data_IF_700200568797
#
_entry.id   IF_700200568797
#
_cell.length_a   1.000
_cell.length_b   1.000
_cell.length_c   1.000
_cell.angle_alpha   90.00
_cell.angle_beta   90.00
_cell.angle_gamma   90.00
#
_symmetry.space_group_name_H-M   'P 1'
#
loop_
_entity.id
_entity.type
_entity.pdbx_description
1 polymer ?
#
# COMPACT_ATOMS: atom_id res chain seq x y z
N UNK A 1 42.82 -18.13 50.49
CA UNK A 1 43.25 -19.47 51.00
C UNK A 1 42.36 -20.47 50.52
N UNK A 2 42.91 -21.20 49.18
CA UNK A 2 44.34 -20.47 48.69
C UNK A 2 44.14 -21.66 47.44
N UNK A 3 44.74 -20.99 46.19
CA UNK A 3 45.71 -21.71 45.19
C UNK A 3 46.33 -22.49 45.32
N UNK A 4 46.17 -23.28 43.82
CA UNK A 4 47.21 -23.76 43.28
C UNK A 4 47.61 -24.36 41.65
N UNK A 5 48.07 -23.65 40.95
CA UNK A 5 48.69 -23.55 39.67
C UNK A 5 49.75 -24.63 39.46
N UNK A 6 49.78 -25.76 38.75
CA UNK A 6 50.99 -26.27 37.82
C UNK A 6 50.99 -26.46 36.38
N UNK A 7 51.46 -25.33 35.23
CA UNK A 7 52.43 -25.28 34.63
C UNK A 7 53.43 -26.67 34.20
N UNK A 8 54.04 -27.61 33.31
CA UNK A 8 54.63 -26.81 32.27
C UNK A 8 54.79 -27.48 30.99
N UNK A 9 55.32 -26.90 29.67
CA UNK A 9 56.30 -27.09 28.80
C UNK A 9 55.29 -28.30 27.77
N UNK A 10 56.01 -28.27 25.99
CA UNK A 10 56.59 -27.60 25.69
C UNK A 10 57.66 -27.94 24.32
N UNK A 11 57.33 -27.53 23.30
CA UNK A 11 58.45 -27.66 21.82
C UNK A 11 58.10 -29.05 21.22
N UNK A 12 58.67 -29.23 20.07
CA UNK A 12 59.13 -28.61 18.71
C UNK A 12 58.51 -29.01 17.48
N UNK A 13 59.44 -28.57 16.16
CA UNK A 13 59.20 -28.69 14.93
C UNK A 13 59.65 -29.92 14.26
N UNK A 14 58.64 -30.45 13.03
CA UNK A 14 59.66 -30.77 11.85
C UNK A 14 59.12 -30.65 10.37
N UNK A 15 60.18 -31.02 8.99
CA UNK A 15 60.13 -30.04 8.13
C UNK A 15 59.11 -31.13 7.22
N UNK A 16 59.16 -30.17 6.06
CA UNK A 16 59.17 -30.38 4.56
C UNK A 16 59.91 -31.31 3.78
N UNK A 17 59.93 -31.80 2.57
CA UNK A 17 60.34 -31.09 0.89
C UNK A 17 59.30 -31.50 -0.18
N UNK A 18 60.18 -30.38 -0.88
CA UNK A 18 60.04 -30.13 -2.15
C UNK A 18 60.02 -31.22 -3.19
N UNK A 19 59.79 -31.23 -4.69
CA UNK A 19 60.60 -31.37 -5.84
C UNK A 19 60.05 -30.63 -6.71
N UNK A 20 60.71 -28.94 -7.21
CA UNK A 20 61.98 -29.24 -8.61
C UNK A 20 60.85 -28.72 -9.51
N UNK A 21 61.30 -28.09 -10.74
CA UNK A 21 62.62 -26.64 -10.95
C UNK A 21 63.19 -27.35 -11.89
N UNK A 22 63.92 -26.19 -12.81
CA UNK A 22 64.62 -25.82 -14.05
C UNK A 22 64.01 -24.90 -15.33
N UNK A 23 64.88 -24.46 -16.21
CA UNK A 23 65.74 -23.92 -15.64
C UNK A 23 66.38 -22.44 -16.55
N UNK A 24 67.57 -21.47 -16.80
CA UNK A 24 68.48 -20.63 -16.78
C UNK A 24 68.80 -20.71 -18.47
N UNK A 25 68.58 -19.51 -18.86
CA UNK A 25 69.76 -18.51 -18.74
C UNK A 25 70.19 -17.03 -19.38
N UNK A 26 70.87 -16.15 -19.81
CA UNK A 26 71.43 -15.68 -18.57
C UNK A 26 71.42 -14.14 -18.53
N UNK A 27 72.40 -13.27 -19.26
CA UNK A 27 72.20 -11.92 -18.85
C UNK A 27 73.22 -10.87 -20.09
N UNK A 28 72.57 -9.43 -20.19
CA UNK A 28 73.55 -8.08 -20.56
C UNK A 28 72.69 -6.95 -19.87
N UNK A 29 73.57 -6.14 -19.39
CA UNK A 29 73.11 -5.06 -18.61
C UNK A 29 73.40 -3.66 -19.85
N UNK A 30 72.47 -2.96 -19.16
CA UNK A 30 72.47 -1.37 -19.03
C UNK A 30 71.21 -1.02 -18.64
N UNK A 31 71.28 0.06 -17.68
CA UNK A 31 69.87 1.04 -17.17
C UNK A 31 69.28 1.90 -18.02
N UNK A 32 68.33 2.15 -18.20
CA UNK A 32 67.65 3.88 -18.04
C UNK A 32 66.00 3.48 -17.66
N UNK A 33 65.84 4.49 -16.85
CA UNK A 33 64.42 5.10 -16.17
C UNK A 33 63.28 4.18 -15.69
N UNK A 34 62.82 3.74 -14.72
CA UNK A 34 61.85 3.96 -14.05
C UNK A 34 60.05 3.87 -14.46
N UNK A 35 59.66 2.92 -14.02
CA UNK A 35 58.08 2.59 -13.54
C UNK A 35 57.01 2.92 -14.50
N UNK A 36 56.39 1.16 -14.91
CA UNK A 36 55.54 1.02 -15.47
C UNK A 36 54.19 1.29 -14.39
N UNK A 37 52.80 1.40 -15.36
CA UNK A 37 51.67 2.15 -14.55
C UNK A 37 51.22 1.03 -13.52
N UNK A 38 50.84 2.08 -12.54
CA UNK A 38 49.80 1.22 -11.35
C UNK A 38 48.45 2.12 -12.06
N UNK A 39 47.52 1.58 -12.52
CA UNK A 39 45.88 1.84 -13.10
C UNK A 39 45.33 1.95 -11.91
N UNK A 40 45.02 3.15 -11.44
CA UNK A 40 43.76 3.28 -10.60
C UNK A 40 43.04 3.68 -11.69
N UNK A 41 41.55 3.10 -11.26
CA UNK A 41 40.33 3.46 -12.47
C UNK A 41 39.24 4.49 -11.57
N UNK A 42 39.74 5.75 -11.77
CA UNK A 42 38.94 7.11 -11.20
C UNK A 42 37.59 7.36 -11.55
N UNK A 43 36.91 7.86 -10.20
CA UNK A 43 35.67 7.80 -10.44
C UNK A 43 34.67 8.63 -11.69
N UNK A 44 34.16 8.44 -12.30
CA UNK A 44 32.38 9.27 -12.78
C UNK A 44 33.15 10.03 -13.90
N UNK A 45 33.33 10.00 -14.92
CA UNK A 45 33.59 11.52 -15.85
C UNK A 45 32.46 12.74 -16.34
N UNK A 46 31.61 13.07 -15.04
CA UNK A 46 31.50 14.24 -14.68
C UNK A 46 32.42 15.58 -15.22
N UNK A 47 32.43 16.43 -15.92
CA UNK A 47 32.35 17.41 -16.74
C UNK A 47 31.67 18.33 -15.70
N UNK A 48 32.85 19.47 -15.05
CA UNK A 48 31.54 20.49 -14.66
C UNK A 48 31.22 21.65 -15.50
N UNK A 49 29.77 21.51 -15.91
CA UNK A 49 29.51 22.96 -16.51
C UNK A 49 30.49 23.92 -16.94
N UNK A 50 30.41 24.92 -17.92
CA UNK A 50 31.72 26.05 -17.86
C UNK A 50 30.51 27.04 -17.35
N UNK A 51 30.60 27.48 -16.25
CA UNK A 51 29.84 28.99 -16.05
C UNK A 51 29.32 30.02 -16.43
N UNK A 52 29.56 30.02 -17.85
CA UNK A 52 29.27 30.91 -18.75
C UNK A 52 28.45 30.26 -19.86
N UNK A 53 28.44 29.20 -20.20
CA UNK A 53 27.40 28.78 -21.00
C UNK A 53 26.14 29.28 -20.25
N UNK A 54 25.60 30.37 -21.24
CA UNK A 54 24.55 30.74 -20.84
C UNK A 54 22.72 29.84 -21.24
N UNK A 55 23.27 29.06 -21.86
CA UNK A 55 22.14 27.68 -22.80
C UNK A 55 21.61 27.04 -21.12
N UNK A 56 23.00 26.36 -20.27
CA UNK A 56 22.84 25.64 -19.10
C UNK A 56 22.41 26.37 -17.87
N UNK A 57 22.10 27.63 -18.07
CA UNK A 57 21.45 28.33 -16.69
C UNK A 57 20.27 27.92 -16.36
N UNK A 58 19.71 26.79 -15.84
CA UNK A 58 18.41 26.44 -15.51
C UNK A 58 17.90 27.35 -14.36
N UNK A 59 17.36 28.44 -14.63
CA UNK A 59 16.53 29.17 -13.59
C UNK A 59 15.81 27.92 -12.26
N UNK A 60 16.02 28.58 -11.24
CA UNK A 60 15.33 27.56 -10.06
C UNK A 60 14.08 27.44 -10.44
N UNK A 61 13.43 28.16 -10.31
CA UNK A 61 12.42 28.44 -10.42
C UNK A 61 11.44 27.44 -11.03
N UNK A 62 11.90 27.69 -12.62
CA UNK A 62 11.60 26.99 -13.41
C UNK A 62 11.77 25.06 -12.80
N UNK A 63 13.13 24.77 -12.77
CA UNK A 63 13.18 23.28 -12.09
C UNK A 63 12.36 22.68 -11.65
N UNK A 64 11.77 23.72 -9.96
CA UNK A 64 11.15 23.27 -8.95
C UNK A 64 9.60 22.92 -9.44
N UNK A 65 8.95 24.17 -10.69
CA UNK A 65 7.76 23.90 -11.14
C UNK A 65 7.56 23.00 -11.90
N UNK A 66 8.28 22.29 -12.84
CA UNK A 66 8.85 21.44 -13.69
C UNK A 66 8.44 20.29 -12.35
N UNK A 67 9.26 19.85 -11.32
CA UNK A 67 9.16 18.76 -10.99
C UNK A 67 8.11 18.71 -10.04
N UNK A 68 8.12 19.75 -9.49
CA UNK A 68 6.35 19.27 -8.65
C UNK A 68 5.39 19.50 -9.18
N UNK A 69 4.89 20.15 -10.97
CA UNK A 69 3.92 19.44 -11.69
C UNK A 69 4.36 17.89 -11.91
N UNK A 70 5.23 17.47 -12.12
CA UNK A 70 5.40 15.66 -12.50
C UNK A 70 4.98 14.89 -11.53
N UNK A 71 5.62 15.36 -9.98
CA UNK A 71 5.24 14.86 -8.82
C UNK A 71 3.70 14.84 -8.66
N UNK A 72 3.27 16.24 -8.83
CA UNK A 72 1.78 16.36 -8.69
C UNK A 72 0.63 15.43 -9.58
N UNK A 73 0.87 15.50 -10.59
CA UNK A 73 0.85 14.85 -11.60
C UNK A 73 0.55 13.37 -11.33
N UNK A 74 1.75 12.62 -11.07
CA UNK A 74 2.29 10.87 -10.55
C UNK A 74 1.21 10.95 -9.54
N UNK A 75 1.22 12.01 -8.24
CA UNK A 75 0.13 11.51 -7.10
C UNK A 75 -1.13 12.12 -7.57
N UNK A 76 -1.43 12.61 -8.31
CA UNK A 76 -3.17 12.64 -8.18
C UNK A 76 -3.58 11.39 -9.37
N UNK A 77 -2.71 11.01 -10.57
CA UNK A 77 -3.05 9.96 -11.31
C UNK A 77 -2.73 8.49 -11.02
N UNK A 78 -2.01 8.35 -10.63
CA UNK A 78 -0.77 6.95 -10.48
C UNK A 78 -0.71 6.70 -8.91
N UNK A 79 -1.49 7.39 -8.32
CA UNK A 79 -1.63 6.97 -6.53
C UNK A 79 -2.67 7.39 -6.08
N UNK A 80 -3.65 8.33 -5.94
CA UNK A 80 -4.58 8.99 -4.89
C UNK A 80 -5.55 8.82 -5.18
N UNK A 81 -6.49 8.81 -6.30
CA UNK A 81 -7.87 9.02 -6.85
C UNK A 81 -8.19 7.73 -7.85
N UNK A 82 -9.26 6.94 -7.55
CA UNK A 82 -9.79 5.86 -8.17
C UNK A 82 -9.88 6.42 -8.98
N UNK A 83 -10.01 4.93 -10.22
CA UNK A 83 -10.36 5.48 -11.72
C UNK A 83 -12.18 5.70 -11.74
N UNK A 84 -12.75 5.72 -12.60
CA UNK A 84 -14.46 6.26 -12.17
C UNK A 84 -15.01 4.84 -12.68
N UNK A 85 -14.36 3.99 -13.90
CA UNK A 85 -14.52 2.77 -14.39
C UNK A 85 -14.54 1.89 -13.50
N UNK A 86 -13.71 1.74 -12.84
CA UNK A 86 -13.26 0.15 -11.53
C UNK A 86 -13.37 0.49 -10.36
N UNK A 87 -13.44 2.08 -9.86
CA UNK A 87 -13.52 2.39 -8.55
C UNK A 87 -12.13 1.70 -8.40
N UNK A 88 -10.92 1.57 -8.76
CA UNK A 88 -9.62 1.08 -7.79
C UNK A 88 -8.82 2.01 -8.37
N UNK A 89 -7.48 2.29 -7.20
CA UNK A 89 -6.29 2.72 -7.12
C UNK A 89 -5.49 1.90 -7.93
N UNK A 90 -4.40 2.33 -8.39
CA UNK A 90 -3.56 1.80 -9.04
C UNK A 90 -2.67 0.83 -8.40
N UNK A 91 -2.30 0.55 -7.33
CA UNK A 91 -2.08 -0.66 -6.16
C UNK A 91 -3.04 -1.53 -6.23
N UNK A 92 -4.51 -1.14 -6.10
CA UNK A 92 -5.45 -2.00 -5.65
C UNK A 92 -5.97 -3.14 -7.25
N UNK A 93 -5.65 -1.93 -8.38
CA UNK A 93 -5.52 -2.61 -9.42
C UNK A 93 -4.90 -3.98 -9.99
N UNK A 94 -3.56 -3.51 -9.65
CA UNK A 94 -2.48 -4.40 -9.70
C UNK A 94 -2.49 -5.48 -8.68
N UNK A 95 -2.69 -5.31 -7.30
CA UNK A 95 -3.01 -6.40 -6.83
C UNK A 95 -3.86 -7.24 -7.62
N UNK A 96 -5.24 -7.02 -7.59
CA UNK A 96 -6.25 -7.58 -8.45
C UNK A 96 -5.99 -8.52 -9.59
N UNK A 97 -5.05 -7.95 -10.45
CA UNK A 97 -4.62 -8.43 -11.92
C UNK A 97 -3.54 -9.53 -11.27
N UNK A 98 -2.63 -9.29 -9.99
CA UNK A 98 -1.99 -10.25 -9.53
C UNK A 98 -2.35 -11.46 -9.20
N UNK A 99 -3.21 -11.36 -8.00
CA UNK A 99 -4.13 -12.62 -7.87
C UNK A 99 -4.80 -13.33 -9.07
N UNK A 100 -5.29 -12.77 -9.88
CA UNK A 100 -5.82 -13.26 -10.78
C UNK A 100 -4.44 -13.91 -12.08
N UNK A 101 -3.27 -13.31 -11.99
CA UNK A 101 -2.44 -14.34 -12.84
C UNK A 101 -1.65 -15.48 -12.07
N UNK A 102 -1.97 -15.23 -10.37
CA UNK A 102 -1.96 -16.88 -9.40
C UNK A 102 -3.12 -17.40 -9.52
N UNK A 103 -4.30 -17.38 -10.27
CA UNK A 103 -5.60 -18.42 -9.51
C UNK A 103 -5.54 -19.45 -9.80
N UNK A 104 -5.40 -20.28 -9.05
CA UNK A 104 -5.41 -21.70 -8.76
C UNK A 104 -7.29 -22.06 -8.13
N UNK A 105 -7.75 -21.35 -7.93
CA UNK A 105 -8.87 -21.20 -7.26
C UNK A 105 -8.57 -21.52 -5.25
N UNK A 106 -6.84 -21.71 -4.76
CA UNK A 106 -6.78 -22.27 -3.54
C UNK A 106 -6.36 -20.25 -3.06
N UNK A 107 -5.85 -20.82 -1.57
CA UNK A 107 -5.75 -19.69 -0.53
C UNK A 107 -4.09 -19.14 -1.25
N UNK A 108 -3.49 -18.34 -1.33
CA UNK A 108 -2.26 -17.65 -1.90
C UNK A 108 -1.67 -17.07 -0.26
N UNK A 109 -0.22 -17.51 -0.10
CA UNK A 109 0.09 -16.60 1.36
C UNK A 109 -0.13 -15.25 0.92
N UNK A 110 -0.48 -14.29 1.35
CA UNK A 110 -0.28 -12.70 1.09
C UNK A 110 1.33 -12.13 0.99
N UNK A 111 2.35 -12.96 1.17
CA UNK A 111 3.40 -12.46 0.65
C UNK A 111 3.93 -12.66 -0.86
N UNK A 112 3.11 -13.92 -1.11
CA UNK A 112 3.35 -14.31 -2.87
C UNK A 112 2.73 -13.21 -3.22
N UNK A 113 1.14 -13.17 -2.63
CA UNK A 113 0.86 -11.95 -3.90
C UNK A 113 1.51 -10.96 -3.86
N UNK A 114 1.96 -10.21 -2.64
CA UNK A 114 3.22 -8.88 -2.46
C UNK A 114 3.61 -8.88 -3.01
N UNK A 115 4.91 -9.86 -3.40
CA UNK A 115 5.65 -10.08 -4.05
C UNK A 115 5.36 -10.31 -5.66
N UNK A 116 4.83 -10.68 -5.87
CA UNK A 116 4.17 -10.89 -7.33
C UNK A 116 3.10 -9.66 -7.78
N UNK A 117 3.09 -9.03 -7.06
CA UNK A 117 2.15 -7.72 -7.24
C UNK A 117 3.45 -6.35 -7.69
N UNK A 118 4.60 -6.61 -7.03
CA UNK A 118 5.86 -5.76 -7.11
C UNK A 118 6.50 -5.86 -8.94
N UNK A 119 6.05 -7.23 -9.07
CA UNK A 119 6.49 -7.18 -11.04
C UNK A 119 5.17 -5.85 -11.60
N UNK A 120 4.39 -5.58 -11.22
CA UNK A 120 3.54 -4.20 -11.63
C UNK A 120 3.62 -2.90 -10.97
N UNK A 121 3.90 -2.71 -9.48
CA UNK A 121 4.02 -1.85 -8.53
C UNK A 121 5.27 -1.60 -7.98
N UNK A 122 5.98 -0.61 -8.26
CA UNK A 122 7.09 -0.48 -8.26
C UNK A 122 7.33 0.59 -6.59
N UNK A 123 6.99 0.04 -5.92
CA UNK A 123 7.30 0.64 -4.59
C UNK A 123 6.72 -0.49 -3.10
N UNK A 124 7.14 -0.04 -2.24
CA UNK A 124 7.46 -0.84 -0.99
C UNK A 124 6.47 -1.93 -0.95
N UNK A 125 6.82 -3.65 -0.21
CA UNK A 125 6.14 -4.79 -0.13
C UNK A 125 4.92 -4.15 0.98
N UNK A 126 5.48 -3.12 2.07
CA UNK A 126 4.19 -2.47 3.13
C UNK A 126 3.07 -2.41 2.24
N UNK A 127 3.02 -0.69 1.32
CA UNK A 127 2.44 -0.17 0.89
C UNK A 127 1.43 -1.41 0.14
N UNK A 128 1.77 -2.11 -0.69
CA UNK A 128 0.53 -3.61 -1.25
C UNK A 128 0.10 -3.83 0.00
N UNK A 129 1.14 -4.69 0.88
CA UNK A 129 0.43 -5.46 2.05
C UNK A 129 -0.64 -4.73 2.44
N UNK A 130 -0.47 -3.55 2.88
CA UNK A 130 -1.35 -2.61 3.92
C UNK A 130 -2.90 -2.38 2.45
N UNK A 131 -2.48 -2.16 1.44
CA UNK A 131 -3.71 -2.11 0.51
C UNK A 131 -4.26 -3.47 0.34
N UNK A 132 -4.02 -4.60 0.32
CA UNK A 132 -4.38 -5.96 0.08
C UNK A 132 -4.92 -5.95 1.48
N UNK A 133 -4.77 -6.02 2.86
CA UNK A 133 -4.84 -5.94 3.96
C UNK A 133 -6.63 -4.91 3.68
N UNK A 134 -6.49 -4.35 3.34
CA UNK A 134 -7.92 -2.83 3.36
C UNK A 134 -9.02 -3.34 2.32
N UNK A 135 -8.45 -4.43 1.40
CA UNK A 135 -9.24 -4.94 0.20
C UNK A 135 -10.08 -5.72 0.82
N UNK A 136 -9.00 -6.80 1.17
CA UNK A 136 -9.66 -8.10 2.59
C UNK A 136 -10.70 -7.64 3.09
N UNK A 137 -10.63 -6.94 4.07
CA UNK A 137 -11.22 -6.12 5.32
C UNK A 137 -13.04 -5.70 4.47
N UNK A 138 -12.84 -5.81 3.09
CA UNK A 138 -14.57 -5.32 2.66
C UNK A 138 -14.93 -7.09 2.45
N UNK A 139 -14.39 -7.72 2.42
CA UNK A 139 -15.20 -9.02 2.56
C UNK A 139 -16.20 -8.99 1.33
N UNK A 140 -15.90 -8.96 -0.33
CA UNK A 140 -16.41 -8.91 -1.63
C UNK A 140 -15.67 -9.02 -2.44
N UNK A 141 -14.46 -8.67 -2.43
CA UNK A 141 -13.37 -9.09 -3.56
C UNK A 141 -12.81 -10.18 -3.48
N UNK A 142 -12.37 -10.94 -1.95
CA UNK A 142 -11.05 -11.23 -1.83
C UNK A 142 -11.83 -12.17 -0.51
N UNK A 143 -11.52 -13.38 -0.39
CA UNK A 143 -11.92 -14.15 0.49
C UNK A 143 -10.12 -14.38 1.00
N UNK A 144 -10.58 -14.07 2.49
CA UNK A 144 -9.25 -13.77 3.83
C UNK A 144 -9.38 -14.97 4.49
N UNK A 145 -8.02 -15.66 4.65
CA UNK A 145 -7.99 -16.46 5.71
C UNK A 145 -7.10 -16.00 6.44
N UNK A 146 -6.92 -16.62 7.69
CA UNK A 146 -6.17 -16.02 9.22
C UNK A 146 -6.59 -14.85 9.61
N UNK A 147 -5.48 -14.02 10.64
CA UNK A 147 -6.11 -12.96 10.83
C UNK A 147 -5.65 -11.43 10.41
N UNK A 148 -6.75 -11.38 9.59
CA UNK A 148 -6.73 -9.64 8.82
C UNK A 148 -7.01 -8.17 9.71
N UNK A 149 -6.69 -8.43 10.90
CA UNK A 149 -6.86 -7.23 11.52
C UNK A 149 -8.56 -7.11 12.10
N UNK A 150 -8.69 -6.00 12.40
CA UNK A 150 -10.24 -5.80 12.99
C UNK A 150 -10.40 -4.10 12.67
N UNK A 151 -11.46 -3.99 11.78
CA UNK A 151 -11.75 -2.44 11.93
C UNK A 151 -12.38 -1.89 13.19
N UNK A 152 -13.21 -2.59 13.63
CA UNK A 152 -13.64 -1.51 15.15
C UNK A 152 -13.09 -1.87 16.08
N UNK A 153 -12.14 -2.60 16.18
CA UNK A 153 -10.87 -2.24 17.78
C UNK A 153 -10.15 -1.50 16.73
N UNK A 154 -9.62 -1.51 15.43
CA UNK A 154 -8.11 -0.68 15.26
C UNK A 154 -7.01 -1.82 15.45
N UNK A 155 -7.66 -3.15 15.46
CA UNK A 155 -6.26 -4.30 15.65
C UNK A 155 -5.76 -4.35 14.19
N UNK A 156 -4.59 -4.36 13.99
CA UNK A 156 -3.60 -4.88 12.63
C UNK A 156 -3.67 -6.25 12.54
N UNK A 157 -3.41 -6.34 10.95
CA UNK A 157 -3.92 -7.66 10.31
C UNK A 157 -2.22 -8.39 11.43
N UNK A 158 -2.26 -10.25 10.89
CA UNK A 158 -1.01 -10.53 10.96
C UNK A 158 0.00 -10.62 10.15
N UNK A 159 1.31 -10.53 10.15
CA UNK A 159 2.26 -9.92 9.17
C UNK A 159 1.69 -11.11 7.47
N UNK A 160 1.91 -10.64 6.71
CA UNK A 160 1.91 -11.22 5.48
C UNK A 160 2.20 -12.71 5.44
N UNK A 161 3.03 -13.08 5.77
CA UNK A 161 3.51 -14.78 6.14
C UNK A 161 2.38 -15.73 6.50
N UNK A 162 1.86 -15.28 7.51
CA UNK A 162 0.67 -15.87 8.36
C UNK A 162 -1.02 -15.68 8.22
N UNK A 163 -0.89 -14.63 6.61
CA UNK A 163 -2.46 -14.47 6.48
C UNK A 163 -2.59 -15.17 4.99
N UNK A 164 -3.26 -15.27 4.10
CA UNK A 164 -3.86 -15.83 2.85
C UNK A 164 -5.44 -15.31 2.39
N UNK A 165 -5.07 -15.25 1.34
CA UNK A 165 -6.46 -14.73 0.01
C UNK A 165 -6.09 -15.72 -1.23
N UNK A 166 -7.21 -15.27 -1.33
CA UNK A 166 -7.54 -15.54 -2.88
C UNK A 166 -8.77 -14.79 -3.63
N UNK A 167 -8.85 -14.79 -4.94
CA UNK A 167 -10.38 -13.88 -5.26
C UNK A 167 -11.24 -14.51 -4.97
N UNK A 168 -12.64 -14.08 -4.86
CA UNK A 168 -13.73 -13.99 -4.46
C UNK A 168 -14.50 -14.50 -5.41
N UNK A 169 -15.51 -15.51 -5.03
CA UNK A 169 -16.27 -15.79 -6.30
C UNK A 169 -16.97 -14.89 -7.39
N UNK A 170 -17.65 -13.79 -6.68
CA UNK A 170 -18.25 -12.59 -7.29
C UNK A 170 -16.42 -11.69 -8.06
N UNK A 171 -15.48 -11.41 -6.92
CA UNK A 171 -14.32 -10.70 -7.86
C UNK A 171 -14.33 -11.54 -9.79
N UNK A 172 -14.22 -12.86 -9.33
CA UNK A 172 -13.95 -13.48 -11.33
C UNK A 172 -14.62 -13.30 -12.16
N UNK A 173 -16.25 -13.47 -11.42
CA UNK A 173 -17.28 -13.03 -12.05
C UNK A 173 -17.57 -11.64 -12.69
N UNK A 174 -17.51 -10.34 -11.76
CA UNK A 174 -17.26 -9.29 -11.94
C UNK A 174 -16.29 -8.38 -12.76
N UNK A 175 -15.24 -8.85 -11.61
CA UNK A 175 -14.34 -7.66 -12.35
C UNK A 175 -13.57 -7.78 -13.59
N UNK A 176 -13.48 -9.47 -13.92
CA UNK A 176 -12.44 -9.21 -15.07
C UNK A 176 -12.84 -9.56 -16.62
N UNK A 177 -12.45 -9.62 -17.41
CA UNK A 177 -13.20 -9.58 -18.82
C UNK A 177 -11.75 -9.48 -19.80
N UNK A 178 -10.95 -10.81 -20.07
CA UNK A 178 -9.93 -10.28 -21.02
C UNK A 178 -10.07 -9.82 -22.21
N UNK A 179 -11.33 -9.84 -22.95
CA UNK A 179 -12.00 -9.47 -24.08
C UNK A 179 -12.14 -7.93 -23.83
N UNK A 180 -12.37 -7.79 -23.05
CA UNK A 180 -12.85 -5.61 -23.26
C UNK A 180 -11.90 -5.10 -22.25
N UNK A 181 -10.59 -5.78 -21.95
CA UNK A 181 -9.39 -5.05 -20.90
C UNK A 181 -8.74 -4.33 -22.13
N UNK A 182 -8.36 -3.06 -21.74
CA UNK A 182 -7.38 -2.39 -22.41
C UNK A 182 -6.32 -2.82 -21.40
N UNK A 183 -5.16 -3.31 -22.16
CA UNK A 183 -3.62 -3.49 -21.69
C UNK A 183 -2.28 -2.14 -22.10
N UNK A 184 -1.96 -2.07 -20.68
CA UNK A 184 -0.62 -1.56 -21.25
C UNK A 184 0.74 -2.53 -20.72
N UNK A 185 1.42 -1.95 -21.00
CA UNK A 185 2.77 -2.66 -20.59
C UNK A 185 3.25 -2.07 -19.15
N UNK A 186 3.66 -3.03 -18.54
CA UNK A 186 4.28 -2.34 -16.64
C UNK A 186 5.51 -1.64 -17.14
N UNK A 187 6.16 -0.98 -15.89
CA UNK A 187 7.10 -0.04 -15.86
C UNK A 187 8.11 -0.50 -15.99
N UNK A 188 8.48 -1.89 -16.09
CA UNK A 188 9.91 -2.48 -17.04
C UNK A 188 9.45 -2.80 -18.71
N UNK A 189 8.47 -2.97 -18.82
CA UNK A 189 7.94 -2.94 -20.27
C UNK A 189 8.18 -4.64 -20.46
N UNK A 190 8.53 -5.33 -19.79
CA UNK A 190 8.25 -7.13 -19.76
C UNK A 190 7.02 -7.86 -19.01
N UNK A 191 5.98 -7.05 -18.82
CA UNK A 191 4.87 -7.67 -18.56
C UNK A 191 3.66 -6.89 -19.19
N UNK A 192 2.60 -7.37 -19.53
CA UNK A 192 1.41 -6.33 -19.21
C UNK A 192 0.53 -6.40 -18.54
N UNK A 193 -0.37 -4.79 -18.06
CA UNK A 193 -1.35 -4.88 -16.85
C UNK A 193 -2.31 -3.87 -17.79
N UNK A 194 -3.72 -4.48 -17.29
CA UNK A 194 -4.63 -3.89 -17.26
C UNK A 194 -4.62 -2.09 -16.80
N UNK A 195 -5.42 -1.04 -17.83
CA UNK A 195 -5.56 -0.09 -17.62
C UNK A 195 -6.05 0.33 -16.28
N UNK A 196 -7.34 -0.11 -16.82
CA UNK A 196 -8.50 -0.50 -15.92
C UNK A 196 -9.41 -1.83 -16.07
N UNK A 197 -9.87 -2.46 -14.58
CA UNK A 197 -10.55 -3.20 -14.82
C UNK A 197 -11.80 -3.56 -15.17
N UNK A 198 -12.69 -4.32 -16.25
CA UNK A 198 -14.17 -3.90 -17.01
C UNK A 198 -14.95 -4.55 -16.02
N UNK A 199 -15.25 -3.41 -14.72
CA UNK A 199 -16.20 -4.13 -13.66
C UNK A 199 -17.56 -4.09 -14.15
N UNK A 200 -18.43 -4.84 -13.84
CA UNK A 200 -19.90 -5.22 -14.37
C UNK A 200 -20.71 -4.78 -12.73
N UNK A 201 -20.22 -4.17 -12.05
CA UNK A 201 -20.99 -3.78 -11.01
C UNK A 201 -20.42 -2.29 -10.27
N UNK A 202 -20.93 -1.11 -9.89
CA UNK A 202 -20.01 -0.10 -9.90
C UNK A 202 -19.40 -0.41 -7.92
N UNK A 203 -18.55 -0.83 -8.27
CA UNK A 203 -17.50 -0.85 -7.01
C UNK A 203 -17.09 0.40 -6.26
N UNK A 204 -16.84 1.05 -6.96
CA UNK A 204 -16.69 2.73 -6.47
C UNK A 204 -17.51 3.52 -5.48
N UNK A 205 -18.86 3.12 -5.74
CA UNK A 205 -19.97 3.31 -4.88
C UNK A 205 -20.53 2.69 -3.50
N UNK A 206 -19.66 0.75 -3.73
CA UNK A 206 -19.88 -0.10 -2.62
C UNK A 206 -19.34 -0.32 -2.10
N UNK A 207 -17.82 -0.03 -2.41
CA UNK A 207 -16.65 0.32 -1.60
C UNK A 207 -16.14 1.23 -0.55
N UNK A 208 -16.69 2.34 -1.27
CA UNK A 208 -16.27 3.92 -1.07
C UNK A 208 -14.18 4.09 -1.84
N UNK A 209 -14.32 4.90 -1.56
CA UNK A 209 -12.89 5.54 -2.20
C UNK A 209 -12.54 6.69 -1.26
N UNK A 210 -11.12 6.82 -0.42
CA UNK A 210 -10.26 7.91 0.20
C UNK A 210 -9.07 8.25 -0.46
N UNK A 211 -8.97 9.55 -1.11
CA UNK A 211 -7.24 9.84 -1.57
C UNK A 211 -7.40 10.87 -1.22
N UNK A 212 -6.03 11.08 -0.94
CA UNK A 212 -5.14 12.17 -0.36
C UNK A 212 -4.36 12.68 -2.03
N UNK A 213 -4.73 13.57 -2.41
CA UNK A 213 -3.48 13.87 -3.91
C UNK A 213 -2.87 15.75 -3.13
N UNK A 214 -2.47 15.91 -4.04
CA UNK A 214 -1.36 17.50 -4.28
C UNK A 214 -2.45 18.08 -4.72
N UNK A 215 -3.15 19.31 -4.03
CA UNK A 215 -4.29 19.83 -4.28
C UNK A 215 -5.21 19.49 -4.38
N UNK A 216 -5.88 18.32 -3.78
CA UNK A 216 -7.11 18.17 -4.03
C UNK A 216 -7.56 16.54 -2.72
N UNK A 217 -8.58 16.54 -2.48
CA UNK A 217 -9.32 15.22 -1.93
C UNK A 217 -10.00 14.86 -2.58
N UNK A 218 -10.37 13.17 -2.58
CA UNK A 218 -11.40 12.69 -2.68
C UNK A 218 -12.14 11.97 -2.00
N UNK A 219 -13.20 11.93 -1.41
CA UNK A 219 -13.82 10.85 -0.10
C UNK A 219 -15.36 10.71 -0.94
N UNK A 220 -15.56 9.47 -1.57
CA UNK A 220 -16.44 8.66 -1.81
C UNK A 220 -17.25 7.73 -0.70
N UNK A 221 -18.18 7.80 -0.03
CA UNK A 221 -18.64 6.67 0.67
C UNK A 221 -19.07 5.82 0.35
N UNK A 222 -19.45 4.42 1.47
CA UNK A 222 -19.69 3.38 0.41
C UNK A 222 -21.50 3.44 0.62
N UNK A 223 -21.97 2.26 0.03
CA UNK A 223 -23.49 2.14 -0.33
C UNK A 223 -23.53 0.55 -0.46
N UNK A 224 -24.89 0.48 0.19
CA UNK A 224 -25.53 -0.87 0.05
C UNK A 224 -25.51 -1.29 -1.54
N UNK A 225 -24.90 -2.84 -1.23
CA UNK A 225 -24.87 -3.76 -2.65
C UNK A 225 -26.84 -3.53 -3.31
N UNK A 226 -27.39 -3.83 -2.73
CA UNK A 226 -28.61 -4.35 -3.29
C UNK A 226 -29.51 -2.81 -3.70
N UNK A 227 -29.28 -1.62 -2.93
CA UNK A 227 -29.73 -0.49 -3.42
C UNK A 227 -29.07 -0.10 -4.77
N UNK A 228 -27.72 -0.06 -4.61
CA UNK A 228 -27.04 0.90 -5.92
C UNK A 228 -27.76 -0.52 -7.17
N UNK A 229 -27.82 -1.43 -7.19
CA UNK A 229 -28.64 -2.36 -7.99
C UNK A 229 -29.95 -1.60 -8.25
N UNK A 230 -30.64 -1.15 -7.39
CA UNK A 230 -31.72 -0.72 -7.82
C UNK A 230 -31.73 0.53 -8.34
N UNK A 231 -31.31 1.50 -7.60
CA UNK A 231 -30.46 2.48 -8.37
C UNK A 231 -30.26 2.87 -9.75
N UNK A 232 -29.58 1.82 -9.87
CA UNK A 232 -28.96 1.51 -11.40
C UNK A 232 -30.05 1.47 -12.67
N UNK A 233 -31.40 0.15 -12.07
CA UNK A 233 -31.90 -0.26 -12.53
C UNK A 233 -33.23 1.04 -12.99
N UNK A 234 -33.70 1.79 -11.71
CA UNK A 234 -34.53 2.76 -12.08
C UNK A 234 -33.75 3.98 -12.46
N UNK A 235 -32.64 4.33 -12.92
CA UNK A 235 -31.71 5.32 -13.66
C UNK A 235 -32.20 5.00 -15.26
N UNK A 236 -31.39 3.59 -15.40
CA UNK A 236 -31.73 2.84 -16.77
C UNK A 236 -33.09 3.23 -17.57
N UNK A 237 -34.08 3.16 -16.82
CA UNK A 237 -35.69 3.47 -17.00
C UNK A 237 -35.87 4.80 -16.95
N UNK A 238 -35.10 5.44 -16.54
CA UNK A 238 -35.07 7.26 -16.28
C UNK A 238 -36.26 7.85 -15.35
N UNK A 239 -36.35 6.61 -14.21
CA UNK A 239 -37.28 6.57 -12.84
C UNK A 239 -36.50 7.19 -12.06
N UNK A 240 -36.86 8.52 -11.21
CA UNK A 240 -36.52 8.99 -10.14
C UNK A 240 -35.86 8.10 -8.98
N UNK A 241 -34.62 8.08 -8.56
CA UNK A 241 -34.09 7.06 -7.09
C UNK A 241 -33.45 8.01 -6.20
N UNK A 242 -33.01 7.50 -5.00
CA UNK A 242 -32.22 8.24 -4.18
C UNK A 242 -31.53 7.41 -3.60
N UNK A 243 -30.44 7.63 -3.49
CA UNK A 243 -29.13 6.32 -2.77
C UNK A 243 -28.18 7.27 -1.66
N UNK A 244 -28.16 6.66 -0.72
CA UNK A 244 -27.82 7.13 0.59
C UNK A 244 -26.44 6.20 1.15
N UNK A 245 -25.23 6.63 1.76
CA UNK A 245 -23.88 6.17 1.97
C UNK A 245 -24.73 5.19 2.96
N UNK A 246 -24.54 3.50 2.98
CA UNK A 246 -24.23 2.60 3.97
C UNK A 246 -23.21 2.58 4.42
N UNK A 247 -23.03 2.36 5.80
CA UNK A 247 -21.77 2.12 6.84
C UNK A 247 -21.42 0.59 7.15
N UNK A 248 -20.17 -0.16 6.72
CA UNK A 248 -20.01 -1.68 7.56
C UNK A 248 -20.12 -1.30 8.98
N UNK A 249 -20.02 -0.31 9.62
CA UNK A 249 -20.17 -0.15 11.06
C UNK A 249 -20.88 -0.12 11.84
N UNK A 250 -21.88 -0.02 10.66
CA UNK A 250 -23.54 0.48 11.26
C UNK A 250 -23.53 2.34 11.99
N UNK A 251 -24.21 2.14 12.50
CA UNK A 251 -24.89 3.40 13.16
C UNK A 251 -26.26 4.40 12.78
N UNK A 252 -26.06 5.21 13.09
CA UNK A 252 -26.84 6.47 12.65
C UNK A 252 -26.68 7.29 11.24
N UNK A 253 -26.86 7.58 10.18
CA UNK A 253 -26.51 9.04 9.44
C UNK A 253 -27.85 10.49 9.58
N UNK A 254 -27.18 11.23 9.40
CA UNK A 254 -27.85 12.36 9.43
C UNK A 254 -27.44 13.03 7.43
N UNK A 255 -28.48 12.48 6.57
CA UNK A 255 -28.14 12.95 5.56
C UNK A 255 -28.81 14.36 5.20
N UNK A 256 -29.45 15.33 5.82
CA UNK A 256 -30.11 16.34 5.53
C UNK A 256 -28.89 17.57 4.70
N UNK A 257 -27.75 17.28 5.49
CA UNK A 257 -26.54 18.35 4.38
C UNK A 257 -25.99 17.56 3.25
N UNK A 258 -26.19 16.25 3.22
CA UNK A 258 -25.48 15.64 2.33
C UNK A 258 -25.11 16.15 0.85
N UNK A 259 -26.22 16.65 0.07
CA UNK A 259 -26.22 17.28 -0.93
C UNK A 259 -25.71 16.48 -2.12
N UNK A 260 -25.95 14.80 -1.67
CA UNK A 260 -25.64 14.12 -2.92
C UNK A 260 -23.97 14.02 -3.27
N UNK A 261 -23.60 14.04 -1.85
CA UNK A 261 -21.94 13.87 -2.02
C UNK A 261 -20.68 14.95 -3.08
N UNK A 262 -21.89 15.89 -3.63
CA UNK A 262 -21.12 17.06 -3.81
C UNK A 262 -19.76 18.12 -3.12
N UNK A 263 -19.19 19.46 -3.21
CA UNK A 263 -18.32 19.55 -2.61
C UNK A 263 -19.47 20.90 -1.54
N UNK A 264 -19.04 20.72 -0.46
CA UNK A 264 -19.89 21.26 0.15
C UNK A 264 -21.06 20.91 1.13
N UNK A 265 -20.99 19.36 0.63
CA UNK A 265 -22.21 18.63 1.34
C UNK A 265 -21.31 18.03 2.62
N UNK A 266 -22.11 17.36 3.88
CA UNK A 266 -21.73 16.54 4.85
C UNK A 266 -22.75 16.15 5.46
N UNK A 267 -21.94 15.06 6.04
CA UNK A 267 -23.09 14.22 6.82
C UNK A 267 -22.69 13.77 8.23
N UNK A 268 -23.36 13.50 9.23
CA UNK A 268 -23.12 13.30 10.40
C UNK A 268 -22.90 12.30 10.63
N UNK A 269 -22.07 10.92 10.99
CA UNK A 269 -22.52 9.80 11.55
C UNK A 269 -22.29 9.62 12.95
N UNK A 270 -23.42 8.74 13.90
CA UNK A 270 -23.57 8.83 15.03
C UNK A 270 -23.59 7.15 15.37
N UNK A 271 -22.90 6.89 16.67
CA UNK A 271 -23.30 5.54 17.19
C UNK A 271 -24.45 5.08 17.76
N UNK A 272 -24.78 4.06 17.54
CA UNK A 272 -25.91 3.38 18.21
C UNK A 272 -25.73 3.14 19.64
N UNK A 273 -26.83 4.23 20.47
CA UNK A 273 -26.29 3.94 22.33
C UNK A 273 -28.06 3.30 22.50
N UNK A 274 -27.65 2.42 23.38
CA UNK A 274 -29.21 1.97 24.17
C UNK A 274 -29.28 2.13 25.41
N UNK A 275 -30.09 2.39 26.04
CA UNK A 275 -30.44 2.65 27.78
C UNK A 275 -30.42 1.00 27.80
N UNK A 276 -29.83 0.32 28.77
CA UNK A 276 -29.83 -0.48 29.48
C UNK A 276 -30.43 -0.57 30.48
N UNK A 277 -29.99 0.42 31.15
CA UNK A 277 -30.55 0.68 32.53
C UNK A 277 -30.75 2.38 33.02
N UNK A 278 -31.37 2.76 33.94
CA UNK A 278 -31.12 4.12 34.75
C UNK A 278 -29.60 4.99 35.06
N UNK A 279 -28.19 4.07 34.60
CA UNK A 279 -27.10 4.28 35.10
C UNK A 279 -26.09 3.62 33.87
N UNK A 280 -26.28 2.78 32.86
CA UNK A 280 -25.76 2.22 32.38
C UNK A 280 -26.14 2.31 31.18
N UNK A 281 -25.25 2.66 29.90
CA UNK A 281 -25.68 3.25 28.63
C UNK A 281 -24.78 1.68 27.79
N UNK A 282 -25.47 1.15 26.58
CA UNK A 282 -24.65 0.25 25.96
C UNK A 282 -24.52 1.13 24.63
N UNK A 283 -22.94 1.05 23.87
CA UNK A 283 -23.18 1.55 22.58
C UNK A 283 -22.53 0.10 21.83
N UNK A 284 -23.66 -0.19 20.98
CA UNK A 284 -23.85 -1.70 20.47
C UNK A 284 -23.31 -0.88 18.62
N UNK A 285 -23.35 -0.17 18.22
CA UNK A 285 -22.48 0.44 16.74
C UNK A 285 -21.65 1.64 17.08
N UNK A 286 -20.37 1.71 16.34
CA UNK A 286 -19.94 2.84 16.47
C UNK A 286 -20.03 3.99 15.39
N UNK A 287 -19.30 4.73 14.98
CA UNK A 287 -19.64 5.78 14.02
C UNK A 287 -18.51 5.60 12.90
N UNK A 288 -18.52 5.37 11.41
CA UNK A 288 -17.42 4.82 10.67
C UNK A 288 -16.49 5.98 10.99
N UNK A 289 -15.16 5.42 10.32
CA UNK A 289 -13.28 5.59 10.33
C UNK A 289 -13.00 6.06 12.48
N UNK A 290 -13.79 5.51 12.90
CA UNK A 290 -13.61 5.09 14.26
C UNK A 290 -13.72 3.73 14.50
N UNK A 291 -12.67 3.75 15.95
CA UNK A 291 -12.66 2.33 16.59
C UNK A 291 -13.06 2.35 17.91
N UNK A 292 -12.87 1.41 18.27
CA UNK A 292 -13.61 1.33 19.79
C UNK A 292 -12.36 1.69 21.28
N UNK A 293 -11.25 1.85 20.82
CA UNK A 293 -10.30 2.64 21.73
C UNK A 293 -10.22 4.24 21.36
N UNK A 294 -10.43 4.49 19.97
CA UNK A 294 -10.36 6.01 19.68
C UNK A 294 -11.84 6.81 20.38
N UNK A 295 -13.05 5.94 20.62
CA UNK A 295 -14.14 6.57 21.22
C UNK A 295 -14.11 6.31 22.92
N UNK A 296 -13.33 5.13 23.43
CA UNK A 296 -13.25 4.59 24.84
C UNK A 296 -12.40 6.14 25.14
N UNK A 297 -10.96 6.70 24.74
CA UNK A 297 -10.31 7.75 24.56
C UNK A 297 -10.91 9.15 24.98
N UNK A 298 -11.75 9.04 24.17
CA UNK A 298 -13.00 10.48 23.94
C UNK A 298 -13.74 10.52 24.46
N UNK A 299 -14.55 9.24 25.77
CA UNK A 299 -15.20 9.15 26.43
C UNK A 299 -13.95 9.64 27.77
N UNK A 300 -12.98 8.74 27.87
CA UNK A 300 -12.21 9.20 29.34
C UNK A 300 -11.58 10.49 29.41
N UNK A 301 -11.21 10.89 28.21
CA UNK A 301 -10.91 12.53 28.29
C UNK A 301 -12.00 13.43 28.42
N UNK A 302 -13.41 13.50 28.25
CA UNK A 302 -14.03 13.84 28.56
C UNK A 302 -14.99 14.05 29.74
N UNK A 303 -14.89 13.14 30.53
CA UNK A 303 -14.93 12.66 32.14
C UNK A 303 -13.72 13.22 32.69
N UNK A 304 -12.67 13.48 32.99
CA UNK A 304 -11.50 14.03 33.25
C UNK A 304 -11.66 15.58 32.89
N UNK A 305 -12.12 16.09 31.94
CA UNK A 305 -12.51 17.31 31.74
C UNK A 305 -13.40 17.74 32.40
N UNK A 306 -14.59 16.71 32.76
CA UNK A 306 -15.91 17.28 34.19
C UNK A 306 -17.09 17.04 33.37
N UNK A 307 -17.01 17.53 31.21
CA UNK A 307 -17.69 17.21 30.47
C UNK A 307 -19.05 16.31 31.00
N UNK A 308 -18.52 14.86 31.00
CA UNK A 308 -19.54 14.02 31.24
C UNK A 308 -19.57 13.27 32.68
N UNK A 309 -19.92 13.38 33.56
CA UNK A 309 -19.98 12.54 34.99
C UNK A 309 -20.18 11.05 34.59
N UNK A 310 -19.17 9.72 34.91
CA UNK A 310 -19.49 8.64 34.88
C UNK A 310 -18.89 8.10 35.92
N UNK A 311 -19.69 7.00 36.66
CA UNK A 311 -19.30 6.18 37.36
C UNK A 311 -17.54 5.61 37.29
N UNK A 312 -16.78 6.23 38.68
CA UNK A 312 -15.50 5.46 38.52
C UNK A 312 -15.93 3.90 39.32
N UNK A 313 -15.25 2.70 38.49
CA UNK A 313 -15.24 1.29 38.81
C UNK A 313 -13.52 1.23 39.27
#
# INVERSE_FOLDING_TARGET
MSDEIKDKNGLEEEKSPNLENSSTESEQDAAEDANEEISTEEHSDYKPVNRFDASAVHHLSGMYQNWFLDYASYVILERAVPHIEDGLKPVQRRILHSMKRMDDGRYNKVANIVGHTMQFHPHGDASIGDALVQMGQKDLLIDTQGNWGNILTGDRAAAPRYIEARLSKFALDVVFNPKTTDWQLSYDGRNKEPITLPAKFPLLLAQGAEGIAVGLSSKVLPHNFNEICDAAVHYLKGEPFQLYPDFPTGGAIDVSKYNDGQRGGALKVRAKIDKLDNKTLVISEIPFSKTTGSLIDSITKAVEKGKIKARKV
#
